data_IF_936468315876
#
_entry.id   IF_936468315876
#
_cell.length_a   1.000
_cell.length_b   1.000
_cell.length_c   1.000
_cell.angle_alpha   90.00
_cell.angle_beta   90.00
_cell.angle_gamma   90.00
#
_symmetry.space_group_name_H-M   'P 1'
#
loop_
_entity.id
_entity.type
_entity.pdbx_description
1 polymer ?
#
# COMPACT_ATOMS: atom_id res chain seq x y z
N UNK A 1 16.03 -6.75 32.81
CA UNK A 1 16.08 -6.48 31.44
C UNK A 1 16.31 -5.06 31.09
N UNK A 2 17.38 -5.00 30.23
CA UNK A 2 17.76 -3.20 29.71
C UNK A 2 16.77 -2.62 30.08
N UNK A 3 16.30 -1.52 29.95
CA UNK A 3 15.36 -0.99 29.85
C UNK A 3 15.47 0.33 28.29
N UNK A 4 16.63 -0.49 27.92
CA UNK A 4 16.84 0.07 26.88
C UNK A 4 16.40 -0.80 24.96
N UNK A 5 16.06 -2.28 25.31
CA UNK A 5 15.87 -2.46 24.69
C UNK A 5 14.28 -1.93 23.61
N UNK A 6 14.40 -2.41 22.49
CA UNK A 6 13.37 -1.89 21.28
C UNK A 6 12.12 -3.26 21.45
N UNK A 7 10.94 -3.12 20.40
CA UNK A 7 10.29 -3.96 20.39
C UNK A 7 10.90 -4.74 19.27
N UNK A 8 11.30 -6.08 18.94
CA UNK A 8 10.97 -6.81 17.88
C UNK A 8 10.47 -6.52 16.46
N UNK A 9 12.14 -6.15 15.72
CA UNK A 9 11.59 -5.62 14.34
C UNK A 9 11.58 -4.02 14.49
N UNK A 10 11.50 -3.23 15.21
CA UNK A 10 11.74 -1.60 15.43
C UNK A 10 12.70 -1.47 16.16
N UNK A 11 13.79 -0.62 15.35
CA UNK A 11 15.23 0.11 15.14
C UNK A 11 15.16 1.58 15.16
N UNK A 12 16.21 2.33 15.72
CA UNK A 12 16.83 3.39 15.74
C UNK A 12 17.40 3.64 14.47
N UNK A 13 16.97 4.57 13.76
CA UNK A 13 17.74 4.79 12.24
C UNK A 13 18.87 5.92 12.76
N UNK A 14 20.19 5.35 12.89
CA UNK A 14 20.67 6.70 12.76
C UNK A 14 21.69 7.70 11.97
N UNK A 15 22.55 8.79 12.69
CA UNK A 15 22.51 10.14 11.28
C UNK A 15 22.37 9.80 10.43
N UNK A 16 23.80 8.66 9.59
CA UNK A 16 24.29 8.44 8.30
C UNK A 16 22.64 8.15 7.87
N UNK A 17 22.58 6.85 7.79
CA UNK A 17 21.44 6.26 7.23
C UNK A 17 19.84 7.18 6.97
N UNK A 18 19.41 8.00 8.97
CA UNK A 18 18.60 8.91 8.69
C UNK A 18 18.75 10.20 7.78
N UNK A 19 20.02 10.30 7.60
CA UNK A 19 20.14 11.69 6.03
C UNK A 19 19.72 10.87 4.91
N UNK A 20 20.70 9.59 4.80
CA UNK A 20 20.16 8.82 2.66
C UNK A 20 18.32 8.98 3.27
N UNK A 21 17.61 8.52 3.91
CA UNK A 21 16.61 8.41 4.04
C UNK A 21 15.63 9.72 3.82
N UNK A 22 16.32 10.90 5.05
CA UNK A 22 15.34 12.02 4.30
C UNK A 22 16.02 12.34 3.04
N UNK A 23 16.85 12.55 2.51
CA UNK A 23 17.13 12.68 1.00
C UNK A 23 16.57 12.00 0.14
N UNK A 24 16.44 10.70 0.29
CA UNK A 24 15.12 10.03 -0.65
C UNK A 24 14.34 10.26 -0.67
N UNK A 25 13.54 10.72 0.39
CA UNK A 25 12.22 11.37 1.10
C UNK A 25 11.44 12.60 -0.24
N UNK A 26 13.09 13.30 0.34
CA UNK A 26 12.66 14.65 -0.74
C UNK A 26 12.64 14.48 -2.20
N UNK A 27 13.84 13.26 -2.85
CA UNK A 27 13.99 13.38 -4.04
C UNK A 27 12.51 13.07 -4.38
N UNK A 28 11.60 11.64 -3.83
CA UNK A 28 10.49 11.61 -4.73
C UNK A 28 9.30 12.21 -4.58
N UNK A 29 9.39 13.16 -3.62
CA UNK A 29 8.44 14.20 -3.54
C UNK A 29 8.47 15.25 -4.27
N UNK A 30 9.44 16.01 -4.41
CA UNK A 30 10.16 16.68 -5.29
C UNK A 30 9.63 15.59 -6.89
N UNK A 31 9.94 14.69 -7.01
CA UNK A 31 9.53 13.76 -8.36
C UNK A 31 8.35 13.73 -8.69
N UNK A 32 7.53 13.34 -7.47
CA UNK A 32 6.12 13.94 -7.60
C UNK A 32 5.48 15.04 -8.32
N UNK A 33 6.08 15.53 -7.31
CA UNK A 33 5.45 17.68 -8.00
C UNK A 33 5.94 17.62 -9.29
N UNK A 34 6.61 17.61 -9.67
CA UNK A 34 7.04 17.27 -11.17
C UNK A 34 5.98 17.41 -12.00
N UNK A 35 5.33 16.26 -11.63
CA UNK A 35 4.29 15.26 -12.74
C UNK A 35 2.53 16.07 -12.13
N UNK A 36 2.67 17.03 -10.81
CA UNK A 36 1.73 17.89 -10.25
C UNK A 36 0.59 17.49 -9.31
N UNK A 37 1.53 16.26 -8.46
CA UNK A 37 1.18 16.01 -7.12
C UNK A 37 1.06 17.04 -6.39
N UNK A 38 0.38 16.65 -5.71
CA UNK A 38 -0.16 17.26 -4.31
C UNK A 38 0.17 16.54 -3.19
N UNK A 39 1.27 17.23 -2.25
CA UNK A 39 1.39 16.86 -0.70
C UNK A 39 0.23 16.82 0.13
N UNK A 40 -0.11 15.27 1.15
CA UNK A 40 -1.03 15.42 1.66
C UNK A 40 0.25 14.68 3.29
N UNK A 41 -0.45 14.90 4.42
CA UNK A 41 0.00 14.06 5.26
C UNK A 41 -1.09 13.94 6.21
N UNK A 42 -1.49 12.83 6.50
CA UNK A 42 -2.83 12.31 7.07
C UNK A 42 -2.16 11.74 8.64
N UNK A 43 -2.83 12.28 9.29
CA UNK A 43 -2.54 11.80 10.52
C UNK A 43 -2.13 9.80 10.75
N UNK A 44 -0.97 9.79 11.74
CA UNK A 44 -0.99 8.74 11.91
C UNK A 44 -1.92 7.72 13.18
N UNK A 45 -2.38 8.30 13.62
CA UNK A 45 -3.53 7.38 14.47
C UNK A 45 -4.68 8.28 14.13
N UNK A 46 -6.23 7.19 13.63
CA UNK A 46 -6.76 7.27 13.02
C UNK A 46 -8.05 6.34 14.50
N UNK A 47 -9.65 6.37 13.96
CA UNK A 47 -10.51 5.29 14.70
C UNK A 47 -10.43 4.45 13.35
N UNK A 48 -10.67 3.29 14.50
CA UNK A 48 -10.59 1.96 13.51
C UNK A 48 -11.35 1.86 12.35
N UNK A 49 -12.46 2.34 12.69
CA UNK A 49 -13.82 2.25 11.42
C UNK A 49 -13.08 2.87 10.40
N UNK A 50 -12.82 4.03 10.95
CA UNK A 50 -12.24 4.37 9.48
C UNK A 50 -11.40 4.34 8.44
N UNK A 51 -9.95 3.58 8.93
CA UNK A 51 -8.53 3.33 9.09
C UNK A 51 -9.36 1.92 8.30
N UNK A 52 -9.91 1.31 8.51
CA UNK A 52 -10.58 0.20 7.68
C UNK A 52 -11.27 0.21 6.69
N UNK A 53 -12.01 1.05 6.36
CA UNK A 53 -12.91 1.49 5.67
C UNK A 53 -12.77 0.88 4.29
N UNK A 54 -13.38 -0.50 3.46
CA UNK A 54 -13.26 -0.04 1.98
C UNK A 54 -11.58 -1.31 2.01
N UNK A 55 -10.87 -1.59 2.85
CA UNK A 55 -9.62 -2.18 3.12
C UNK A 55 -9.91 -3.97 3.76
N UNK A 56 -9.09 -4.69 2.82
CA UNK A 56 -9.71 -6.44 3.15
C UNK A 56 -9.04 -6.78 4.23
N UNK A 57 -9.20 -7.88 4.90
CA UNK A 57 -8.75 -8.62 5.95
C UNK A 57 -7.30 -8.58 6.46
N UNK A 58 -6.52 -8.97 5.63
CA UNK A 58 -4.91 -8.40 5.41
C UNK A 58 -4.63 -7.73 6.06
N UNK A 59 -5.13 -6.10 5.78
CA UNK A 59 -5.05 -4.73 6.45
C UNK A 59 -5.22 -4.75 7.96
N UNK A 60 -6.41 -5.42 8.12
CA UNK A 60 -6.87 -5.63 9.74
C UNK A 60 -5.90 -6.49 10.47
N UNK A 61 -5.97 -7.45 10.30
CA UNK A 61 -4.18 -8.35 10.99
C UNK A 61 -2.60 -7.49 10.76
N UNK A 62 -2.48 -6.30 10.00
CA UNK A 62 -1.41 -5.68 10.25
C UNK A 62 -1.44 -4.59 11.05
N UNK A 63 -2.87 -4.13 11.26
CA UNK A 63 -3.03 -2.60 12.43
C UNK A 63 -3.02 -3.34 13.32
N UNK A 64 -2.01 -2.14 14.45
CA UNK A 64 -2.13 -1.99 15.76
C UNK A 64 -3.48 -1.57 16.48
N UNK A 65 -3.89 -2.02 16.79
CA UNK A 65 -4.75 -1.96 17.73
C UNK A 65 -4.84 -0.84 19.21
N UNK A 66 -5.77 0.30 19.22
CA UNK A 66 -5.42 0.43 20.52
C UNK A 66 -6.92 1.28 21.07
N UNK A 67 -6.87 1.03 22.21
CA UNK A 67 -8.29 2.11 23.02
C UNK A 67 -7.91 3.80 23.51
N UNK A 68 -8.33 4.63 22.61
CA UNK A 68 -8.17 6.08 22.90
C UNK A 68 -8.55 6.33 24.43
N UNK A 69 -7.81 6.74 25.28
CA UNK A 69 -8.31 6.99 26.68
C UNK A 69 -9.49 8.44 27.21
N UNK A 70 -8.93 9.17 25.90
CA UNK A 70 -10.34 9.97 25.74
C UNK A 70 -11.87 9.81 25.64
N UNK A 71 -11.95 8.91 24.63
CA UNK A 71 -12.67 8.79 24.32
C UNK A 71 -13.48 7.32 24.68
N UNK A 72 -12.75 6.70 24.83
CA UNK A 72 -13.11 4.68 25.09
C UNK A 72 -13.21 3.90 23.97
N UNK A 73 -12.95 4.78 22.43
CA UNK A 73 -13.64 4.07 21.07
C UNK A 73 -11.92 3.40 20.87
N UNK A 74 -12.28 2.59 19.90
CA UNK A 74 -10.93 1.43 19.26
C UNK A 74 -10.18 3.08 18.06
N UNK A 75 -9.32 2.43 18.04
CA UNK A 75 -8.26 3.33 17.40
C UNK A 75 -7.36 2.40 16.40
N UNK A 76 -6.80 2.98 15.28
CA UNK A 76 -5.63 1.90 14.56
C UNK A 76 -4.78 2.87 14.21
N UNK A 77 -3.18 2.56 14.19
CA UNK A 77 -1.69 2.85 13.99
C UNK A 77 -2.22 2.14 12.48
N UNK A 78 -2.01 3.21 11.26
CA UNK A 78 -1.98 2.99 10.11
C UNK A 78 -1.24 2.22 9.25
N UNK A 79 -1.40 1.38 8.79
CA UNK A 79 -0.71 -0.22 8.12
C UNK A 79 -0.38 0.31 6.57
N UNK A 80 -1.33 1.12 6.26
CA UNK A 80 -1.28 1.68 5.12
C UNK A 80 -1.57 2.86 4.89
N UNK A 81 -0.85 3.72 4.20
CA UNK A 81 -1.44 5.81 4.03
C UNK A 81 -2.85 5.56 2.70
N UNK A 82 -2.81 4.41 1.94
CA UNK A 82 -4.02 4.52 0.91
C UNK A 82 -5.23 5.21 0.92
N UNK A 83 -5.74 4.08 2.26
CA UNK A 83 -6.79 4.63 2.73
C UNK A 83 -7.37 6.15 3.22
N UNK A 84 -6.93 6.37 3.38
CA UNK A 84 -6.50 8.21 4.21
C UNK A 84 -6.54 8.50 3.49
N UNK A 85 -5.79 8.28 2.50
CA UNK A 85 -6.07 9.59 1.11
C UNK A 85 -6.59 9.48 0.31
N UNK A 86 -7.77 8.27 0.23
CA UNK A 86 -8.70 7.99 -0.59
C UNK A 86 -9.67 8.82 0.34
N UNK A 87 -9.50 9.07 1.50
CA UNK A 87 -10.78 9.41 2.41
C UNK A 87 -10.91 10.84 2.32
N UNK A 88 -9.06 11.44 2.28
CA UNK A 88 -9.22 12.76 2.16
C UNK A 88 -9.70 13.31 0.78
N UNK A 89 -9.70 13.02 -0.28
CA UNK A 89 -10.26 12.80 -1.67
C UNK A 89 -11.74 13.43 -1.65
N UNK A 90 -12.04 12.11 -1.31
CA UNK A 90 -13.66 12.01 -1.09
C UNK A 90 -14.45 12.74 -0.02
N UNK A 91 -13.45 13.13 1.00
CA UNK A 91 -14.41 14.05 1.74
C UNK A 91 -14.21 15.78 2.56
N UNK A 92 -12.77 15.53 1.75
CA UNK A 92 -12.29 17.04 2.80
C UNK A 92 -11.72 17.70 1.34
N UNK A 93 -11.09 17.26 0.18
CA UNK A 93 -11.29 17.97 -1.03
C UNK A 93 -12.44 18.09 -2.03
N UNK A 94 -12.65 16.62 -1.97
CA UNK A 94 -14.30 16.45 -2.86
C UNK A 94 -14.14 17.56 -4.28
N UNK A 95 -12.87 17.44 -5.04
CA UNK A 95 -12.76 18.10 -6.09
C UNK A 95 -13.30 17.18 -7.54
N UNK A 96 -13.89 18.41 -8.44
CA UNK A 96 -14.42 17.90 -9.57
C UNK A 96 -12.56 17.42 -10.74
N UNK A 97 -12.99 16.66 -11.27
CA UNK A 97 -12.11 16.14 -12.26
C UNK A 97 -10.31 15.56 -11.48
N UNK A 98 -9.55 15.79 -12.28
CA UNK A 98 -8.68 15.07 -11.64
C UNK A 98 -8.06 15.58 -10.64
N UNK A 99 -7.86 14.53 -9.69
CA UNK A 99 -7.00 14.82 -8.27
C UNK A 99 -5.49 13.67 -8.24
N UNK A 100 -4.36 14.59 -8.28
CA UNK A 100 -3.02 13.94 -7.34
C UNK A 100 -2.77 14.51 -6.42
N UNK A 101 -2.53 12.81 -5.85
CA UNK A 101 -1.99 13.38 -4.29
C UNK A 101 -0.82 11.85 -4.38
N UNK A 102 -0.04 12.82 -3.41
CA UNK A 102 0.94 11.99 -3.26
C UNK A 102 1.35 12.06 -1.58
N UNK A 103 2.27 11.38 -0.71
CA UNK A 103 2.63 11.06 0.43
C UNK A 103 3.75 10.75 0.83
N UNK A 104 4.89 10.80 1.98
CA UNK A 104 5.97 9.74 2.23
C UNK A 104 5.52 10.40 4.03
N UNK A 105 5.59 8.90 4.83
CA UNK A 105 5.40 8.85 6.14
C UNK A 105 5.68 7.32 6.62
N UNK A 106 6.14 7.27 8.44
CA UNK A 106 5.80 5.69 8.42
C UNK A 106 4.67 5.67 8.48
N UNK A 107 5.21 4.14 8.64
CA UNK A 107 3.58 2.99 8.82
C UNK A 107 3.85 1.72 9.56
N UNK A 108 2.98 1.45 10.35
CA UNK A 108 3.35 0.39 11.37
C UNK A 108 2.53 -0.83 11.06
N UNK A 109 3.62 -2.06 11.29
CA UNK A 109 2.93 -3.21 10.97
C UNK A 109 2.76 -4.16 12.02
N UNK A 110 1.46 -4.95 12.74
CA UNK A 110 1.35 -5.32 14.05
C UNK A 110 2.58 -6.71 13.67
N UNK A 111 2.46 -7.25 12.15
CA UNK A 111 3.30 -8.43 12.40
C UNK A 111 4.51 -7.58 11.56
N UNK A 112 5.39 -8.55 11.30
CA UNK A 112 6.38 -8.11 9.91
C UNK A 112 5.98 -9.00 8.81
N UNK A 113 6.47 -8.29 7.81
CA UNK A 113 5.95 -8.92 6.50
C UNK A 113 7.06 -10.14 5.96
N UNK A 114 7.98 -9.58 6.26
CA UNK A 114 9.05 -10.90 6.24
C UNK A 114 10.35 -11.17 7.49
N UNK A 115 11.28 -12.34 7.18
CA UNK A 115 11.51 -12.34 8.99
C UNK A 115 12.65 -11.36 9.37
N UNK A 116 12.71 -10.57 8.23
CA UNK A 116 14.03 -9.50 8.47
C UNK A 116 13.59 -8.32 8.09
N UNK A 117 12.03 -8.08 7.49
CA UNK A 117 11.73 -6.77 7.67
C UNK A 117 11.32 -5.87 8.85
N UNK A 118 11.61 -4.51 8.95
CA UNK A 118 11.31 -3.78 9.91
C UNK A 118 9.57 -3.48 9.94
N UNK A 119 8.76 -3.42 10.99
CA UNK A 119 7.53 -3.23 11.16
C UNK A 119 7.17 -1.81 11.33
N UNK A 120 8.04 -0.97 11.21
CA UNK A 120 7.94 0.62 10.65
C UNK A 120 8.79 0.99 9.33
N UNK A 121 8.33 0.72 8.21
CA UNK A 121 8.65 1.19 7.01
C UNK A 121 7.89 2.69 6.52
N UNK A 122 9.09 3.16 5.96
CA UNK A 122 8.76 4.58 5.63
C UNK A 122 7.96 4.26 3.89
N UNK A 123 6.72 4.68 4.29
CA UNK A 123 6.06 4.39 2.78
C UNK A 123 6.07 6.12 2.02
N UNK A 124 6.11 5.78 0.70
CA UNK A 124 6.17 6.77 -0.57
C UNK A 124 4.94 6.10 -1.21
N UNK A 125 4.02 7.30 -1.62
CA UNK A 125 2.51 6.82 -2.58
C UNK A 125 2.10 7.78 -3.51
N UNK A 126 1.64 7.82 -4.27
CA UNK A 126 1.08 8.63 -5.07
C UNK A 126 -0.16 8.11 -5.87
N UNK A 127 -1.31 8.97 -5.77
CA UNK A 127 -2.86 8.58 -6.33
C UNK A 127 -3.02 9.43 -7.13
N UNK A 128 -4.21 8.93 -7.88
CA UNK A 128 -4.80 9.06 -9.31
C UNK A 128 -6.29 9.20 -8.93
N UNK A 129 -7.27 10.18 -8.75
CA UNK A 129 -8.79 9.96 -8.30
C UNK A 129 -9.21 10.74 -9.42
N UNK A 130 -10.19 10.36 -10.37
CA UNK A 130 -11.42 10.98 -11.21
C UNK A 130 -10.53 10.78 -12.64
N UNK A 131 -9.58 10.05 -12.86
CA UNK A 131 -9.82 9.70 -14.28
C UNK A 131 -9.31 8.06 -14.15
N UNK A 132 -10.17 7.84 -15.40
CA UNK A 132 -10.25 6.25 -16.22
C UNK A 132 -9.53 5.75 -17.22
N UNK A 133 -8.93 6.95 -17.73
CA UNK A 133 -8.12 6.52 -18.66
C UNK A 133 -6.78 5.80 -18.36
N UNK A 134 -6.05 4.92 -19.54
CA UNK A 134 -4.73 4.23 -19.35
C UNK A 134 -3.81 4.85 -19.10
N UNK A 135 -3.91 6.57 -19.26
CA UNK A 135 -2.55 7.74 -19.18
C UNK A 135 -2.22 7.81 -17.51
N UNK A 136 -3.15 7.35 -16.64
CA UNK A 136 -2.83 7.74 -15.45
C UNK A 136 -2.56 5.99 -15.18
N UNK A 137 -2.33 5.03 -15.40
CA UNK A 137 -2.03 3.59 -15.10
C UNK A 137 -0.67 4.08 -15.49
N UNK A 138 -0.06 4.39 -17.23
CA UNK A 138 0.84 5.10 -17.13
C UNK A 138 1.99 5.99 -16.83
N UNK A 139 1.23 7.06 -16.09
CA UNK A 139 1.60 8.35 -15.33
C UNK A 139 2.23 7.59 -14.15
N UNK A 140 1.71 6.57 -13.38
CA UNK A 140 1.94 6.13 -12.03
C UNK A 140 2.97 4.79 -12.27
N UNK A 141 3.17 4.36 -13.24
CA UNK A 141 4.12 3.30 -13.65
C UNK A 141 5.31 3.90 -14.06
N UNK A 142 5.26 5.13 -14.69
CA UNK A 142 6.38 6.19 -14.98
C UNK A 142 7.30 6.44 -13.52
N UNK A 143 6.00 7.06 -13.14
CA UNK A 143 6.27 8.01 -11.44
C UNK A 143 7.11 6.88 -10.70
N UNK A 144 6.88 5.57 -10.81
CA UNK A 144 7.19 4.92 -9.49
C UNK A 144 8.46 4.53 -10.10
N UNK A 145 8.98 4.29 -11.63
CA UNK A 145 10.16 3.56 -12.45
C UNK A 145 11.25 5.20 -11.69
N UNK A 146 10.69 6.15 -12.15
CA UNK A 146 11.57 6.98 -11.41
C UNK A 146 12.45 7.23 -10.55
N UNK A 147 10.92 7.21 -9.43
CA UNK A 147 11.41 7.08 -8.09
C UNK A 147 12.43 6.37 -7.53
N UNK A 148 12.62 4.63 -8.25
CA UNK A 148 13.02 3.80 -7.60
C UNK A 148 14.47 4.05 -8.40
N UNK A 149 14.68 5.04 -9.41
CA UNK A 149 16.16 5.19 -10.21
C UNK A 149 16.62 6.32 -9.33
N UNK A 150 15.99 7.04 -9.14
CA UNK A 150 16.50 7.89 -8.21
C UNK A 150 16.86 7.21 -6.93
N UNK A 151 16.34 6.28 -6.46
CA UNK A 151 16.68 5.63 -5.30
C UNK A 151 17.86 5.02 -5.38
N UNK A 152 18.67 4.62 -6.79
CA UNK A 152 19.55 4.07 -7.09
C UNK A 152 19.47 2.49 -7.44
N UNK A 153 17.95 2.43 -7.32
CA UNK A 153 17.20 1.01 -8.27
C UNK A 153 17.63 0.66 -9.45
N UNK A 154 18.71 0.51 -10.31
CA UNK A 154 18.25 0.52 -12.09
C UNK A 154 18.35 -0.81 -12.32
N UNK A 155 17.99 -2.18 -11.60
CA UNK A 155 18.08 -3.24 -12.22
C UNK A 155 16.40 -4.15 -11.39
N UNK A 156 15.60 -3.80 -12.12
CA UNK A 156 14.56 -4.32 -11.38
C UNK A 156 13.59 -4.88 -13.07
N UNK A 157 13.14 -5.48 -12.53
CA UNK A 157 11.72 -5.97 -13.87
C UNK A 157 10.31 -5.64 -12.72
N UNK A 158 9.21 -4.82 -14.03
CA UNK A 158 8.11 -4.43 -13.84
C UNK A 158 7.41 -5.38 -14.21
N UNK A 159 6.70 -6.58 -13.30
CA UNK A 159 5.29 -7.10 -13.50
C UNK A 159 3.77 -6.15 -13.69
N UNK A 160 3.41 -6.01 -14.73
CA UNK A 160 2.02 -5.68 -14.75
C UNK A 160 0.82 -6.71 -15.15
N UNK A 161 0.22 -6.29 -14.01
CA UNK A 161 -1.33 -7.88 -13.94
C UNK A 161 -2.53 -6.89 -14.23
N UNK A 162 -3.36 -7.75 -15.06
CA UNK A 162 -4.55 -6.61 -14.93
C UNK A 162 -6.03 -7.94 -14.90
N UNK A 163 -6.80 -7.61 -13.36
CA UNK A 163 -8.01 -8.55 -12.85
C UNK A 163 -8.51 -8.58 -13.83
N UNK A 164 -8.90 -7.48 -15.25
CA UNK A 164 -10.04 -8.05 -15.64
C UNK A 164 -9.61 -9.42 -16.74
N UNK A 165 -8.28 -9.99 -16.83
CA UNK A 165 -7.99 -10.89 -17.79
C UNK A 165 -8.29 -12.22 -16.97
N UNK A 166 -8.53 -12.46 -15.91
CA UNK A 166 -8.86 -13.27 -15.13
C UNK A 166 -10.45 -13.34 -15.27
N UNK A 167 -10.96 -12.61 -15.03
CA UNK A 167 -12.49 -12.01 -15.16
C UNK A 167 -13.33 -12.52 -16.37
N UNK A 168 -12.32 -11.97 -17.21
CA UNK A 168 -12.50 -12.77 -18.71
C UNK A 168 -12.32 -13.90 -19.15
N UNK A 169 -11.22 -14.62 -18.85
CA UNK A 169 -11.31 -16.07 -18.32
C UNK A 169 -12.76 -17.14 -17.96
N UNK A 170 -12.60 -16.57 -16.69
CA UNK A 170 -13.53 -17.28 -15.55
C UNK A 170 -15.70 -16.62 -16.19
N UNK A 171 -15.37 -15.95 -17.62
CA UNK A 171 -16.38 -15.80 -17.55
C UNK A 171 -17.28 -16.86 -18.20
N UNK A 172 -19.06 -16.87 -17.89
CA UNK A 172 -19.38 -18.33 -17.81
C UNK A 172 -19.09 -19.23 -16.87
N UNK A 173 -17.93 -19.19 -16.70
CA UNK A 173 -17.71 -20.73 -15.69
C UNK A 173 -18.43 -20.15 -14.13
N UNK A 174 -19.29 -21.23 -13.71
CA UNK A 174 -19.19 -21.28 -12.15
C UNK A 174 -18.36 -21.80 -11.49
N UNK A 175 -17.91 -20.45 -10.77
CA UNK A 175 -16.68 -20.65 -9.55
C UNK A 175 -17.38 -20.44 -7.77
N UNK A 176 -17.33 -21.52 -7.49
CA UNK A 176 -17.50 -20.95 -5.57
C UNK A 176 -16.30 -19.73 -5.14
N UNK A 177 -16.97 -18.88 -4.20
CA UNK A 177 -16.41 -17.72 -4.10
C UNK A 177 -15.13 -18.77 -2.96
N UNK A 178 -15.31 -19.69 -2.52
CA UNK A 178 -14.25 -20.55 -1.72
C UNK A 178 -12.99 -20.50 -2.98
N UNK A 179 -13.05 -21.43 -3.51
CA UNK A 179 -12.54 -21.37 -4.90
C UNK A 179 -12.03 -20.12 -5.79
N UNK A 180 -12.48 -19.19 -5.74
CA UNK A 180 -12.19 -18.23 -6.76
C UNK A 180 -11.13 -17.07 -5.73
N UNK A 181 -11.22 -17.02 -4.30
CA UNK A 181 -10.45 -17.00 -3.41
C UNK A 181 -8.57 -17.55 -3.55
N UNK A 182 -8.85 -19.28 -3.21
CA UNK A 182 -8.06 -19.82 -3.42
C UNK A 182 -7.00 -19.33 -4.44
N UNK A 183 -7.79 -19.35 -5.83
CA UNK A 183 -7.30 -19.19 -7.23
C UNK A 183 -6.65 -17.50 -6.97
N UNK A 184 -7.26 -16.73 -6.80
CA UNK A 184 -6.78 -15.87 -6.79
C UNK A 184 -5.39 -15.47 -5.60
N UNK A 185 -5.02 -15.99 -4.48
CA UNK A 185 -4.01 -16.70 -3.91
C UNK A 185 -3.20 -16.89 -4.87
N UNK A 186 -3.19 -18.23 -5.33
CA UNK A 186 -2.30 -19.18 -6.13
C UNK A 186 -1.81 -18.38 -7.64
N UNK A 187 -2.53 -17.22 -8.00
CA UNK A 187 -1.97 -15.95 -9.01
C UNK A 187 -1.01 -15.44 -8.71
N UNK A 188 -1.53 -14.93 -7.33
CA UNK A 188 -0.88 -13.69 -6.60
C UNK A 188 0.92 -14.25 -6.20
N UNK A 189 0.88 -15.31 -5.58
CA UNK A 189 1.97 -16.15 -5.38
C UNK A 189 2.91 -16.66 -6.34
N UNK A 190 1.94 -16.54 -8.16
CA UNK A 190 3.00 -17.48 -9.37
C UNK A 190 2.60 -18.87 -8.95
N UNK A 191 1.83 -19.28 -7.83
CA UNK A 191 1.80 -20.38 -8.31
C UNK A 191 1.16 -21.46 -9.32
N UNK A 192 2.03 -21.67 -10.54
CA UNK A 192 1.45 -22.65 -10.98
C UNK A 192 1.34 -24.17 -11.22
N UNK A 193 1.89 -24.63 -10.22
CA UNK A 193 1.34 -25.70 -9.79
C UNK A 193 -0.53 -25.86 -9.06
N UNK A 194 -0.45 -25.16 -8.17
CA UNK A 194 -1.39 -25.40 -7.53
C UNK A 194 -2.70 -24.69 -8.39
N UNK A 195 -2.28 -23.61 -9.23
CA UNK A 195 -3.64 -22.91 -10.15
C UNK A 195 -3.62 -24.28 -11.39
N UNK A 196 -2.23 -24.72 -11.53
CA UNK A 196 -3.13 -25.89 -12.47
C UNK A 196 -3.79 -26.67 -11.59
N UNK A 197 -4.35 -27.61 -10.32
CA UNK A 197 -4.63 -28.41 -9.59
C UNK A 197 -5.73 -27.28 -9.08
N UNK A 198 -6.22 -26.33 -9.08
CA UNK A 198 -7.60 -25.36 -9.03
C UNK A 198 -8.31 -25.76 -9.81
N UNK A 199 -7.75 -25.38 -11.09
CA UNK A 199 -8.48 -25.38 -12.48
C UNK A 199 -8.88 -26.90 -13.18
N UNK A 200 -8.44 -27.63 -12.85
CA UNK A 200 -8.65 -29.13 -13.09
C UNK A 200 -10.14 -29.75 -13.27
N UNK A 201 -10.65 -28.80 -12.48
CA UNK A 201 -12.53 -28.92 -12.65
C UNK A 201 -13.03 -28.35 -13.30
N UNK A 202 -12.00 -27.32 -14.01
CA UNK A 202 -12.96 -26.21 -14.89
C UNK A 202 -13.01 -27.51 -16.44
N UNK A 203 -14.27 -26.61 -17.21
CA UNK A 203 -14.17 -27.60 -19.07
C UNK A 203 -12.95 -26.81 -19.66
#
# INVERSE_FOLDING_TARGET
>A
MSAWILPDHIADVLPSEARHIEELRRGFLDTARSYGYELVIPPLLEHLDSLLTGSGEALDLQTFKLVDQLSGRSMGLRADTTQQVARIDAHLLNRQGVTRLCYCGPVLHAKPEKPHATREPLQFGSEIYGHSGLEADVEILTLARECLEAAGVTDFTTDVADVRIVRRLLDGVEVSPALLRDLHGALARKDGAEIGRLTRAFP
#
